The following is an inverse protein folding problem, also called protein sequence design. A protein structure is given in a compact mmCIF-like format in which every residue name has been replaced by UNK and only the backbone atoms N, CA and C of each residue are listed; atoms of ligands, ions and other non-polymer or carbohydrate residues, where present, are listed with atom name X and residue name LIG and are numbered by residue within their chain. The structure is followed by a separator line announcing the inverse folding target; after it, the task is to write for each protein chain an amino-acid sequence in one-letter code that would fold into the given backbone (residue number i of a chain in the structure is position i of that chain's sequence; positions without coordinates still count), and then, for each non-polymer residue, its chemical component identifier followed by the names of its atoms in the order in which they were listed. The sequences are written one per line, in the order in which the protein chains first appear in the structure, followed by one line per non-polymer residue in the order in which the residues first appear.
data_IF_054190758610
#
_entry.id   IF_054190758610
#
_cell.length_a   1.000
_cell.length_b   1.000
_cell.length_c   1.000
_cell.angle_alpha   90.00
_cell.angle_beta   90.00
_cell.angle_gamma   90.00
#
_symmetry.space_group_name_H-M   'P 1'
#
loop_
_entity.id
_entity.type
_entity.pdbx_description
1 polymer ?
#
# COMPACT_ATOMS: atom_id res chain seq x y z
N UNK A 1 8.47 -1.38 -1.36
CA UNK A 1 9.05 0.01 -2.24
C UNK A 1 9.58 0.91 -1.24
N UNK A 2 10.50 -0.19 -0.70
CA UNK A 2 11.80 1.26 -0.07
C UNK A 2 12.70 1.79 -1.11
N UNK A 3 13.52 2.54 -0.87
CA UNK A 3 14.22 2.93 -1.93
C UNK A 3 15.77 1.97 -1.98
N UNK A 4 16.12 1.62 -3.18
CA UNK A 4 16.76 0.88 -3.57
C UNK A 4 16.26 -0.93 -3.65
N UNK A 5 14.80 -1.22 -3.66
CA UNK A 5 14.20 -2.10 -3.64
C UNK A 5 13.96 -2.88 -5.02
N UNK A 6 14.48 -3.87 -4.67
CA UNK A 6 13.96 -4.63 -6.46
C UNK A 6 13.43 -6.12 -6.45
N UNK A 7 13.33 -6.81 -7.37
CA UNK A 7 12.60 -8.00 -7.20
C UNK A 7 13.75 -9.07 -6.52
N UNK A 8 15.47 -8.96 -6.62
CA UNK A 8 16.08 -9.46 -6.10
C UNK A 8 16.03 -9.49 -4.41
N UNK A 9 16.23 -8.24 -3.99
CA UNK A 9 15.99 -8.08 -2.30
C UNK A 9 14.79 -8.35 -1.87
N UNK A 10 14.06 -8.29 -2.47
CA UNK A 10 12.74 -8.68 -1.91
C UNK A 10 12.58 -10.21 -1.62
N UNK A 11 13.61 -10.81 -2.92
CA UNK A 11 13.73 -12.57 -2.71
C UNK A 11 14.64 -12.87 -1.71
N UNK A 12 15.62 -12.10 -1.38
CA UNK A 12 16.58 -12.18 -0.30
C UNK A 12 15.83 -12.03 1.12
N UNK A 13 14.70 -11.11 1.10
CA UNK A 13 14.20 -11.41 2.32
C UNK A 13 13.27 -12.53 2.29
N UNK A 14 12.88 -13.08 1.14
CA UNK A 14 11.93 -14.13 1.93
C UNK A 14 12.28 -15.45 2.06
N UNK A 15 14.22 -15.65 1.39
CA UNK A 15 14.98 -16.86 2.12
C UNK A 15 15.39 -16.72 3.15
N UNK A 16 15.19 -15.40 4.13
CA UNK A 16 15.85 -14.60 5.00
C UNK A 16 14.66 -15.36 5.93
N UNK A 17 13.39 -14.96 5.40
CA UNK A 17 12.44 -15.17 6.59
C UNK A 17 12.06 -16.97 6.71
N UNK A 18 12.47 -17.75 5.38
CA UNK A 18 12.88 -18.98 5.57
C UNK A 18 13.75 -19.61 6.10
N UNK A 19 14.63 -19.14 6.44
CA UNK A 19 15.57 -19.70 7.62
C UNK A 19 15.48 -19.27 8.72
N UNK A 20 15.04 -18.16 8.94
CA UNK A 20 14.14 -18.17 10.47
C UNK A 20 12.89 -19.11 10.93
N UNK A 21 12.09 -19.65 10.11
CA UNK A 21 10.75 -20.14 10.33
C UNK A 21 9.79 -18.85 10.27
N UNK A 22 9.88 -17.31 9.67
CA UNK A 22 8.97 -16.44 10.11
C UNK A 22 8.18 -16.48 8.82
N UNK A 23 6.57 -16.65 9.31
CA UNK A 23 5.83 -16.57 8.42
C UNK A 23 4.81 -15.24 8.35
N UNK A 24 5.15 -14.23 8.06
CA UNK A 24 3.93 -13.15 8.17
C UNK A 24 2.92 -13.65 7.07
N UNK A 25 2.01 -12.97 7.69
CA UNK A 25 0.65 -12.81 7.48
C UNK A 25 0.45 -11.21 6.56
N UNK A 26 1.13 -10.65 6.63
CA UNK A 26 1.26 -9.56 5.76
C UNK A 26 2.86 -8.47 5.57
N UNK A 27 3.35 -8.52 4.67
CA UNK A 27 4.31 -6.84 4.30
C UNK A 27 3.67 -5.83 3.86
N UNK A 28 3.90 -4.82 4.76
CA UNK A 28 3.38 -3.39 4.81
C UNK A 28 4.44 -2.70 3.73
N UNK A 29 3.67 -1.83 3.06
CA UNK A 29 3.88 -1.13 2.08
C UNK A 29 4.77 0.11 2.83
N UNK A 30 6.10 0.64 1.89
CA UNK A 30 6.77 1.87 2.43
C UNK A 30 5.76 2.76 2.92
N UNK A 31 5.58 3.87 3.67
CA UNK A 31 4.62 4.77 3.65
C UNK A 31 5.80 6.13 4.39
N UNK A 32 5.20 7.23 3.31
CA UNK A 32 5.83 8.71 3.99
C UNK A 32 5.34 9.12 5.05
N UNK A 33 5.85 9.13 6.13
CA UNK A 33 4.97 10.03 7.48
C UNK A 33 5.86 11.55 7.93
N UNK A 34 5.41 12.84 7.68
CA UNK A 34 5.67 13.78 8.44
C UNK A 34 6.82 14.04 9.37
N UNK A 35 7.95 14.57 8.80
CA UNK A 35 8.67 14.44 10.33
C UNK A 35 9.76 13.89 9.90
N UNK A 36 10.05 12.76 9.00
CA UNK A 36 10.51 11.91 8.90
C UNK A 36 11.89 11.85 7.51
N UNK A 37 12.50 11.35 7.14
CA UNK A 37 13.49 11.70 5.91
C UNK A 37 12.87 11.16 4.46
N UNK A 38 11.72 10.29 5.04
CA UNK A 38 10.84 9.30 3.64
C UNK A 38 10.34 10.28 3.21
N UNK A 39 9.55 11.14 4.52
CA UNK A 39 8.90 12.27 3.98
C UNK A 39 9.48 13.60 3.04
N UNK A 40 10.33 13.72 3.46
CA UNK A 40 11.35 14.99 3.03
C UNK A 40 11.90 14.47 1.23
N UNK A 41 12.44 13.18 0.89
CA UNK A 41 12.45 12.59 -0.01
C UNK A 41 10.97 12.07 -1.38
N UNK A 42 9.58 11.89 -0.20
CA UNK A 42 8.66 11.50 -1.29
C UNK A 42 8.17 13.15 -2.02
N UNK A 43 8.36 14.11 -1.08
CA UNK A 43 8.48 15.56 -1.46
C UNK A 43 9.06 16.19 -2.53
N UNK A 44 10.43 15.39 -2.83
CA UNK A 44 10.90 15.49 -3.78
C UNK A 44 11.06 15.16 -5.05
N UNK A 45 10.80 13.96 -4.69
CA UNK A 45 10.38 12.80 -5.85
C UNK A 45 8.93 13.18 -6.52
N UNK A 46 8.10 13.69 -5.74
CA UNK A 46 6.90 14.36 -6.30
C UNK A 46 5.73 12.68 -5.66
N UNK A 47 6.41 12.15 -5.00
CA UNK A 47 5.80 10.99 -4.66
C UNK A 47 4.10 11.17 -3.72
N UNK A 48 4.21 12.28 -3.43
CA UNK A 48 2.86 12.68 -2.48
C UNK A 48 2.21 13.39 -3.23
N UNK A 49 1.68 13.88 -4.46
CA UNK A 49 1.59 14.19 -5.80
C UNK A 49 0.60 12.89 -6.09
N UNK A 50 1.76 12.02 -6.36
CA UNK A 50 0.97 10.83 -7.41
C UNK A 50 -0.03 9.95 -7.01
N UNK A 51 0.43 9.87 -4.76
CA UNK A 51 -0.45 9.28 -4.01
C UNK A 51 -1.41 9.71 -3.90
N UNK A 52 -1.87 11.56 -4.23
CA UNK A 52 -3.68 11.81 -4.26
C UNK A 52 -4.14 11.86 -5.39
N UNK A 53 -3.19 12.37 -6.95
CA UNK A 53 -3.80 12.24 -8.26
C UNK A 53 -3.16 11.28 -9.21
N UNK A 54 -2.26 10.47 -9.07
CA UNK A 54 -1.95 8.96 -10.02
C UNK A 54 -0.48 9.76 -10.81
N UNK A 55 -0.56 10.84 -10.64
CA UNK A 55 0.42 11.01 -11.32
C UNK A 55 2.13 12.02 -10.34
N UNK A 56 3.16 11.83 -10.55
CA UNK A 56 4.11 12.39 -9.54
C UNK A 56 4.38 14.51 -10.18
N UNK A 57 4.95 14.78 -8.98
CA UNK A 57 4.95 16.41 -9.49
C UNK A 57 5.38 17.46 -8.15
N UNK A 58 4.88 18.49 -7.95
CA UNK A 58 4.82 19.12 -6.99
C UNK A 58 3.37 19.07 -6.21
N UNK A 59 3.97 18.73 -4.79
CA UNK A 59 2.83 18.79 -3.88
C UNK A 59 1.99 20.13 -3.25
N UNK A 60 1.10 20.61 -3.63
CA UNK A 60 0.18 22.00 -2.92
C UNK A 60 0.18 20.76 -1.38
N UNK A 61 -0.40 22.64 -0.22
CA UNK A 61 -0.79 22.11 0.90
C UNK A 61 -2.17 21.33 0.61
N UNK A 62 -3.50 21.31 -0.52
CA UNK A 62 -4.51 20.99 -0.63
C UNK A 62 -3.82 19.13 -0.52
N UNK A 63 -3.00 18.73 -1.33
CA UNK A 63 -2.96 17.61 -1.84
C UNK A 63 -2.18 16.82 -0.13
N UNK A 64 -1.06 17.45 0.52
CA UNK A 64 -0.50 17.12 1.44
C UNK A 64 -1.77 16.54 2.31
N UNK A 65 -2.58 17.45 2.28
CA UNK A 65 -4.00 17.17 3.83
C UNK A 65 -4.79 15.96 2.93
N UNK A 66 -4.79 15.85 2.11
CA UNK A 66 -5.78 15.07 1.20
C UNK A 66 -4.82 13.16 1.82
N UNK A 67 -3.45 13.51 1.34
CA UNK A 67 -2.67 12.80 1.78
C UNK A 67 -2.57 12.04 3.14
N UNK A 68 -3.23 13.00 4.07
CA UNK A 68 -2.98 12.74 5.41
C UNK A 68 -4.50 12.40 5.68
N UNK A 69 -5.30 12.96 5.18
CA UNK A 69 -6.56 12.17 5.67
C UNK A 69 -6.31 10.71 4.98
N UNK A 70 -5.87 10.01 3.93
CA UNK A 70 -5.64 8.85 3.45
C UNK A 70 -4.58 7.91 4.53
N UNK A 71 -3.98 8.23 5.27
CA UNK A 71 -3.11 7.84 6.22
C UNK A 71 -3.85 6.76 7.35
N UNK A 72 -4.57 7.13 7.86
CA UNK A 72 -5.56 6.25 8.44
C UNK A 72 -6.58 5.40 8.01
N UNK A 73 -6.41 5.39 6.74
CA UNK A 73 -6.72 4.25 5.82
C UNK A 73 -6.30 2.82 5.70
N UNK A 74 -6.64 1.68 6.45
CA UNK A 74 -6.15 0.22 6.19
C UNK A 74 -6.17 -0.08 5.00
N UNK A 75 -5.18 0.20 4.24
CA UNK A 75 -5.61 -0.38 2.64
C UNK A 75 -4.40 -1.43 2.13
N UNK A 76 -4.52 -1.86 1.10
CA UNK A 76 -3.48 -2.24 0.34
C UNK A 76 -2.40 -1.78 -0.83
N UNK A 77 -3.15 -0.56 -0.62
CA UNK A 77 -2.59 0.87 -2.08
C UNK A 77 -1.07 1.13 -1.36
N UNK A 78 -0.69 0.87 -2.19
CA UNK A 78 1.12 1.39 -2.47
C UNK A 78 0.98 2.84 -2.19
N UNK A 79 0.88 3.83 -1.11
CA UNK A 79 0.86 4.92 -1.16
C UNK A 79 2.13 5.67 -1.85
N UNK A 80 3.15 5.32 -1.61
CA UNK A 80 4.58 5.55 -1.73
C UNK A 80 5.77 4.64 -1.79
N UNK A 81 5.65 4.80 -3.82
CA UNK A 81 6.78 3.53 -3.72
C UNK A 81 8.36 4.72 -4.36
N UNK A 82 9.26 4.62 -3.61
CA UNK A 82 10.67 4.98 -3.33
C UNK A 82 11.16 3.72 -4.29
N UNK A 83 10.68 2.89 -5.02
CA UNK A 83 11.63 1.58 -5.83
C UNK A 83 11.29 2.01 -7.03
N UNK A 84 12.12 1.55 -8.08
CA UNK A 84 11.84 1.34 -9.61
C UNK A 84 11.13 0.58 -10.12
N UNK A 85 10.46 -0.35 -8.94
CA UNK A 85 9.34 -0.79 -9.50
C UNK A 85 8.26 -0.70 -9.63
N UNK A 86 7.04 -1.09 -10.39
CA UNK A 86 5.89 -0.67 -10.18
C UNK A 86 4.90 -0.99 -9.39
N UNK A 87 4.28 0.22 -8.87
CA UNK A 87 3.20 -0.52 -7.99
C UNK A 87 2.53 -2.00 -7.96
N UNK A 88 2.15 -2.19 -8.84
CA UNK A 88 1.36 -3.31 -9.56
C UNK A 88 2.22 -4.68 -9.09
N UNK A 89 3.49 -4.54 -9.39
CA UNK A 89 4.65 -5.46 -9.14
C UNK A 89 5.14 -5.54 -7.71
N UNK A 90 5.12 -4.77 -7.24
CA UNK A 90 5.19 -4.51 -5.20
C UNK A 90 4.00 -5.28 -4.49
N UNK A 91 3.13 -5.38 -5.30
CA UNK A 91 1.80 -5.43 -4.54
C UNK A 91 1.79 -7.26 -4.76
N UNK A 92 1.91 -7.64 -6.43
CA UNK A 92 1.71 -8.92 -6.83
C UNK A 92 3.12 -9.55 -6.05
N UNK A 93 4.29 -8.93 -5.61
CA UNK A 93 5.59 -9.68 -4.68
C UNK A 93 5.25 -9.52 -2.90
N UNK A 94 4.63 -8.70 -2.77
CA UNK A 94 4.38 -8.84 -1.84
C UNK A 94 3.53 -10.06 -0.73
N UNK A 95 2.25 -10.37 -2.34
CA UNK A 95 1.35 -11.75 -1.35
C UNK A 95 1.98 -12.86 -2.05
N UNK A 96 3.05 -13.26 -3.41
CA UNK A 96 3.49 -13.95 -3.64
C UNK A 96 4.51 -14.30 -2.76
N UNK A 97 5.13 -13.38 -1.90
CA UNK A 97 6.37 -13.67 -0.12
C UNK A 97 5.13 -14.32 0.29
N UNK A 98 4.07 -13.57 1.15
CA UNK A 98 3.03 -14.03 2.09
C UNK A 98 2.86 -15.44 1.81
N UNK A 99 2.27 -16.17 0.38
CA UNK A 99 2.09 -17.18 0.24
C UNK A 99 3.08 -18.23 0.17
N UNK A 100 4.40 -18.17 -0.68
CA UNK A 100 5.47 -18.74 -0.85
C UNK A 100 5.64 -19.21 0.91
N UNK A 101 6.29 -18.03 1.63
CA UNK A 101 6.24 -18.13 3.43
C UNK A 101 4.79 -19.21 4.16
N UNK A 102 3.75 -19.81 3.55
CA UNK A 102 2.83 -20.02 3.96
C UNK A 102 1.85 -19.38 5.18
N UNK A 103 2.17 -17.98 4.94
CA UNK A 103 1.39 -16.95 5.57
C UNK A 103 -0.11 -17.16 5.06
N UNK A 104 -1.62 -16.61 5.95
CA UNK A 104 -2.27 -16.39 5.15
C UNK A 104 -3.02 -14.80 5.32
N UNK A 105 -2.65 -14.35 3.91
CA UNK A 105 -2.78 -12.66 3.73
C UNK A 105 -4.32 -12.52 4.10
N UNK A 106 -4.31 -12.17 4.96
CA UNK A 106 -6.08 -11.61 5.31
C UNK A 106 -6.22 -10.25 4.62
N UNK A 107 -5.18 -9.15 4.28
CA UNK A 107 -5.44 -8.12 3.50
C UNK A 107 -5.64 -8.51 2.03
N UNK A 108 -5.92 -9.99 1.97
CA UNK A 108 -6.30 -10.23 0.24
C UNK A 108 -8.11 -10.43 0.40
N UNK A 109 -8.41 -9.52 0.15
CA UNK A 109 -9.61 -9.25 -0.19
C UNK A 109 -10.16 -9.02 -0.99
N UNK A 110 -10.40 -10.12 -1.95
CA UNK A 110 -11.11 -9.94 -4.17
C UNK A 110 -11.91 -8.67 -3.96
N UNK A 111 -11.44 -7.74 -4.39
CA UNK A 111 -12.00 -6.34 -4.34
C UNK A 111 -12.92 -6.29 -5.12
N UNK A 112 -13.81 -7.37 -5.60
CA UNK A 112 -14.75 -7.39 -6.56
C UNK A 112 -16.15 -7.85 -6.07
N UNK A 113 -16.37 -7.95 -4.73
CA UNK A 113 -18.05 -8.28 -4.09
C UNK A 113 -18.14 -7.63 -2.97
N UNK A 114 -17.45 -7.61 -1.81
CA UNK A 114 -17.54 -7.23 -0.76
C UNK A 114 -17.73 -5.58 -1.03
N UNK A 115 -16.83 -5.02 -1.03
CA UNK A 115 -17.18 -3.23 -1.24
C UNK A 115 -17.95 -3.00 -1.66
N UNK A 116 -18.71 -3.64 -3.07
CA UNK A 116 -20.21 -2.84 -3.78
C UNK A 116 -21.61 -3.49 -2.67
N UNK A 117 -21.22 -4.52 -2.45
CA UNK A 117 -22.44 -5.31 -1.34
C UNK A 117 -22.55 -4.70 0.25
N UNK A 118 -21.57 -4.03 0.44
CA UNK A 118 -21.15 -3.20 1.21
C UNK A 118 -21.96 -1.70 1.27
N UNK A 119 -21.20 -1.05 -0.18
CA UNK A 119 -22.15 0.41 -0.06
C UNK A 119 -23.32 -0.24 -0.83
N UNK A 120 -24.29 -1.15 -1.16
CA UNK A 120 -25.37 -1.31 -1.24
C UNK A 120 -26.27 -1.92 -0.05
N UNK A 121 -25.87 -2.53 1.04
CA UNK A 121 -26.45 -2.59 2.23
C UNK A 121 -26.46 -1.30 2.50
N UNK A 122 -25.56 -0.51 2.83
CA UNK A 122 -25.54 1.11 3.31
C UNK A 122 -26.58 1.60 2.51
N UNK A 123 -26.57 1.98 1.25
CA UNK A 123 -27.21 2.88 0.51
C UNK A 123 -29.04 2.47 0.38
N UNK A 124 -29.36 0.89 0.65
CA UNK A 124 -30.56 0.34 1.09
C UNK A 124 -31.03 0.53 2.40
N UNK A 125 -30.75 0.89 3.53
CA UNK A 125 -30.36 0.92 5.06
C UNK A 125 -30.86 2.47 4.85
N UNK A 126 -30.19 3.30 4.04
CA UNK A 126 -30.49 4.41 4.00
C UNK A 126 -31.87 4.89 3.49
N UNK A 127 -32.32 4.83 2.26
CA UNK A 127 -34.05 4.20 1.99
C UNK A 127 -34.99 3.63 2.58
N UNK A 128 -34.79 2.66 3.26
CA UNK A 128 -36.02 2.19 4.54
C UNK A 128 -36.38 2.85 5.80
N UNK A 129 -35.34 4.25 5.78
CA UNK A 129 -35.77 5.11 7.17
C UNK A 129 -36.73 6.11 6.58
N UNK A 130 -36.67 6.33 5.45
CA UNK A 130 -37.76 7.76 4.74
C UNK A 130 -39.07 7.45 5.02
#
# INVERSE_FOLDING_TARGET
GSPGETTDTVRETVEFCKKVDLKPEVFFFTTAYPGTSFWDLALEKGLIRKAVTGTKGPADEAMIEQYFLRLGEQGEEVRTNFSDLPDEEIIELSWSAVNELGGQNKLRHPHTGDTQERKRAVRGATRADV
#
